data_IF_798781685187
#
_entry.id   IF_798781685187
#
_cell.length_a   1.000
_cell.length_b   1.000
_cell.length_c   1.000
_cell.angle_alpha   90.00
_cell.angle_beta   90.00
_cell.angle_gamma   90.00
#
_symmetry.space_group_name_H-M   'P 1'
#
loop_
_entity.id
_entity.type
_entity.pdbx_description
1 polymer ?
#
# COMPACT_ATOMS: atom_id res chain seq x y z
N UNK A 1 36.03 -26.25 -41.77
CA UNK A 1 34.89 -26.69 -41.43
C UNK A 1 35.47 -27.04 -39.86
N UNK A 2 34.22 -26.73 -39.08
CA UNK A 2 34.26 -27.07 -37.50
C UNK A 2 34.22 -28.09 -37.62
N UNK A 3 35.03 -29.48 -37.43
CA UNK A 3 34.72 -30.72 -36.61
C UNK A 3 34.13 -31.56 -35.72
N UNK A 4 32.89 -31.79 -35.51
CA UNK A 4 32.37 -31.80 -33.78
C UNK A 4 32.73 -32.99 -33.41
N UNK A 5 33.28 -33.47 -32.73
CA UNK A 5 34.08 -35.05 -32.36
C UNK A 5 32.87 -35.95 -31.18
N UNK A 6 31.84 -35.65 -31.31
CA UNK A 6 30.90 -36.48 -30.52
C UNK A 6 29.33 -35.62 -30.09
N UNK A 7 28.29 -36.08 -30.15
CA UNK A 7 27.31 -35.72 -29.67
C UNK A 7 27.49 -34.65 -28.31
N UNK A 8 27.38 -33.78 -28.18
CA UNK A 8 26.87 -32.90 -27.13
C UNK A 8 25.59 -32.74 -26.74
N UNK A 9 24.98 -32.88 -25.63
CA UNK A 9 23.91 -32.56 -24.68
C UNK A 9 23.92 -31.26 -24.29
N UNK A 10 23.36 -29.95 -24.77
CA UNK A 10 22.65 -28.45 -24.38
C UNK A 10 22.04 -28.65 -23.68
N UNK A 11 21.90 -29.03 -22.41
CA UNK A 11 20.78 -28.45 -21.82
C UNK A 11 20.51 -26.63 -21.39
N UNK A 12 19.41 -26.44 -22.16
CA UNK A 12 19.06 -25.28 -21.85
C UNK A 12 18.35 -24.69 -20.71
N UNK A 13 19.52 -24.00 -19.55
CA UNK A 13 18.89 -23.71 -18.18
C UNK A 13 17.87 -22.37 -18.66
N UNK A 14 16.68 -22.18 -18.51
CA UNK A 14 16.13 -20.94 -18.84
C UNK A 14 16.10 -20.72 -16.94
N UNK A 15 17.12 -19.97 -16.74
CA UNK A 15 17.33 -19.17 -15.20
C UNK A 15 16.09 -18.30 -15.27
N UNK A 16 15.34 -18.36 -14.55
CA UNK A 16 14.23 -17.43 -13.63
C UNK A 16 15.08 -16.03 -13.88
N UNK A 17 14.75 -15.19 -14.86
CA UNK A 17 15.07 -13.74 -14.67
C UNK A 17 14.05 -12.97 -14.09
N UNK A 18 14.31 -12.15 -12.52
CA UNK A 18 13.47 -10.71 -12.39
C UNK A 18 12.76 -10.54 -13.33
N UNK A 19 11.61 -9.84 -13.40
CA UNK A 19 10.91 -9.55 -14.29
C UNK A 19 9.48 -8.57 -13.48
N UNK A 20 9.28 -7.02 -13.42
CA UNK A 20 8.40 -7.03 -13.03
C UNK A 20 6.88 -5.98 -13.82
N UNK A 21 5.79 -6.63 -13.92
CA UNK A 21 4.88 -6.54 -14.90
C UNK A 21 4.84 -5.55 -14.96
N UNK A 22 3.99 -5.02 -16.78
CA UNK A 22 3.65 -3.83 -17.19
C UNK A 22 2.54 -3.22 -15.76
N UNK A 23 2.38 -2.05 -15.68
CA UNK A 23 1.81 -1.78 -14.47
C UNK A 23 1.87 -2.45 -13.61
N UNK A 24 3.21 -3.18 -13.26
CA UNK A 24 2.97 -3.92 -11.41
C UNK A 24 3.35 -3.09 -10.17
N UNK A 25 3.56 -2.04 -10.50
CA UNK A 25 4.25 -1.00 -9.16
C UNK A 25 3.04 -0.35 -8.70
N UNK A 26 2.45 -0.61 -7.73
CA UNK A 26 1.01 -0.23 -7.52
C UNK A 26 1.32 0.56 -6.21
N UNK A 27 0.18 1.30 -5.61
CA UNK A 27 -0.31 1.28 -4.52
C UNK A 27 -1.11 -0.15 -3.42
N UNK A 28 -0.30 -0.33 -2.79
CA UNK A 28 -0.52 -1.56 -2.01
C UNK A 28 -2.12 -1.81 -1.35
N UNK A 29 -2.50 -0.82 -1.29
CA UNK A 29 -4.14 -0.77 -0.89
C UNK A 29 -5.39 -1.31 -2.08
N UNK A 30 -4.34 -1.73 -3.36
CA UNK A 30 -5.64 -2.24 -4.24
C UNK A 30 -6.46 -1.46 -4.99
N UNK A 31 -6.04 -0.40 -6.14
CA UNK A 31 -7.25 0.97 -6.46
C UNK A 31 -6.92 1.68 -4.95
N UNK A 32 -6.39 2.08 -5.65
CA UNK A 32 -5.46 3.65 -4.78
C UNK A 32 -5.95 4.76 -5.82
N UNK A 33 -5.70 5.61 -6.00
CA UNK A 33 -5.89 6.71 -6.93
C UNK A 33 -4.84 6.40 -8.23
N UNK A 34 -5.60 6.39 -9.26
CA UNK A 34 -5.25 6.17 -10.59
C UNK A 34 -3.96 6.91 -11.36
N UNK A 35 -3.86 7.82 -10.61
CA UNK A 35 -2.76 8.77 -11.22
C UNK A 35 -1.40 9.06 -10.36
N UNK A 36 -1.30 7.55 -9.93
CA UNK A 36 0.26 7.44 -9.06
C UNK A 36 0.55 7.19 -7.59
N UNK A 37 1.55 6.55 -7.18
CA UNK A 37 2.38 6.69 -5.99
C UNK A 37 2.68 8.17 -5.07
N UNK A 38 2.32 8.15 -3.58
CA UNK A 38 2.58 9.07 -2.92
C UNK A 38 3.98 9.05 -2.01
N UNK A 39 4.69 10.07 -1.68
CA UNK A 39 6.13 9.64 -0.78
C UNK A 39 5.31 9.23 0.66
N UNK A 40 6.23 8.21 1.42
CA UNK A 40 5.65 7.38 2.36
C UNK A 40 4.70 6.22 2.13
N UNK A 41 4.21 6.19 1.21
CA UNK A 41 2.97 5.15 0.76
C UNK A 41 3.21 3.61 0.92
N UNK A 42 2.49 2.46 0.81
CA UNK A 42 2.91 1.48 1.02
C UNK A 42 2.63 1.18 -0.64
N UNK A 43 3.72 0.30 -1.23
CA UNK A 43 3.52 0.02 -2.82
C UNK A 43 3.80 -1.71 -2.43
N UNK A 44 3.45 -2.19 -3.82
CA UNK A 44 2.90 -3.48 -4.53
C UNK A 44 3.54 -3.75 -5.43
N UNK A 45 4.56 -4.46 -5.72
CA UNK A 45 5.50 -4.79 -7.15
C UNK A 45 5.24 -5.82 -7.55
N UNK A 46 4.60 -6.38 -8.52
CA UNK A 46 3.96 -7.36 -8.81
C UNK A 46 4.67 -8.09 -10.66
N UNK A 47 5.18 -8.91 -10.14
CA UNK A 47 6.41 -9.96 -11.37
C UNK A 47 6.14 -11.70 -11.60
N UNK A 48 7.65 -11.71 -11.89
CA UNK A 48 7.83 -12.76 -11.68
C UNK A 48 9.63 -12.73 -11.38
N UNK A 49 9.88 -14.38 -10.31
CA UNK A 49 11.20 -14.46 -10.36
C UNK A 49 11.54 -13.15 -9.47
N UNK A 50 10.99 -12.15 -8.74
CA UNK A 50 11.85 -11.47 -7.81
C UNK A 50 12.38 -11.35 -6.97
N UNK A 51 12.11 -12.87 -6.17
CA UNK A 51 12.89 -13.51 -5.25
C UNK A 51 12.83 -14.55 -5.38
N UNK A 52 14.08 -15.30 -4.33
CA UNK A 52 14.15 -16.75 -4.42
C UNK A 52 13.27 -17.08 -3.66
N UNK A 53 12.63 -16.48 -2.87
CA UNK A 53 12.14 -17.33 -1.79
C UNK A 53 10.61 -16.21 -1.00
N UNK A 54 10.09 -16.67 -0.26
CA UNK A 54 8.80 -16.13 0.35
C UNK A 54 9.90 -15.17 1.62
N UNK A 55 9.86 -13.82 2.03
CA UNK A 55 10.13 -13.51 3.42
C UNK A 55 9.74 -12.71 3.95
N UNK A 56 8.83 -12.53 4.40
CA UNK A 56 8.84 -11.12 5.55
C UNK A 56 9.76 -10.36 6.37
N UNK A 57 9.26 -9.51 5.85
CA UNK A 57 10.09 -8.26 7.38
C UNK A 57 9.79 -8.23 8.14
N UNK A 58 10.81 -7.83 9.78
CA UNK A 58 10.56 -7.39 11.00
C UNK A 58 9.03 -6.43 10.60
N UNK A 59 8.23 -6.04 12.01
CA UNK A 59 7.54 -4.77 12.24
C UNK A 59 7.69 -3.66 12.12
N UNK A 60 9.32 -3.33 12.78
CA UNK A 60 9.35 -1.78 12.72
C UNK A 60 11.03 -1.98 13.50
N UNK A 61 12.51 -1.94 12.63
CA UNK A 61 12.46 -0.71 11.06
C UNK A 61 12.51 -1.96 10.54
N UNK A 62 11.55 -1.51 9.31
CA UNK A 62 11.68 -2.49 7.82
C UNK A 62 13.32 -2.46 7.63
N UNK A 63 13.25 -3.83 7.19
CA UNK A 63 14.89 -3.87 6.52
C UNK A 63 14.80 -3.54 4.98
N UNK A 64 15.86 -3.05 4.59
CA UNK A 64 16.19 -2.62 3.29
C UNK A 64 16.42 -3.97 2.26
N UNK A 65 16.91 -5.09 2.91
CA UNK A 65 17.11 -6.29 1.90
C UNK A 65 15.94 -7.24 3.04
N UNK A 66 15.56 -8.09 2.19
CA UNK A 66 15.34 -9.67 2.30
C UNK A 66 15.73 -10.92 1.02
N UNK A 67 16.03 -11.53 1.64
CA UNK A 67 16.82 -12.80 0.73
C UNK A 67 17.63 -12.26 -0.36
N UNK A 68 18.62 -11.37 0.25
CA UNK A 68 19.24 -10.63 -0.42
C UNK A 68 18.45 -9.74 -1.80
N UNK A 69 17.55 -9.60 -1.43
CA UNK A 69 16.42 -8.62 -2.94
C UNK A 69 16.99 -7.57 -1.95
N UNK A 70 16.90 -6.53 -2.48
CA UNK A 70 16.74 -5.02 -2.90
C UNK A 70 15.66 -4.14 -3.88
N UNK A 71 15.18 -2.88 -3.08
CA UNK A 71 14.58 -2.39 -3.95
C UNK A 71 14.85 -0.57 -3.30
N UNK A 72 14.98 -0.73 -5.26
CA UNK A 72 15.56 1.12 -5.26
C UNK A 72 14.33 2.11 -5.91
N UNK A 73 14.74 3.18 -5.73
CA UNK A 73 14.18 4.36 -6.25
C UNK A 73 15.12 5.66 -6.31
N UNK A 74 15.51 5.50 -8.04
CA UNK A 74 16.90 6.29 -8.18
C UNK A 74 18.18 5.98 -6.95
N UNK A 75 18.48 6.91 -6.37
CA UNK A 75 19.18 6.42 -5.43
C UNK A 75 18.94 5.39 -3.94
N UNK A 76 17.85 5.64 -3.40
CA UNK A 76 17.23 5.39 -2.28
C UNK A 76 16.78 3.92 -1.67
N UNK A 77 17.86 3.05 -1.20
CA UNK A 77 16.85 1.88 -1.14
C UNK A 77 15.27 2.14 -0.30
N UNK A 78 14.27 1.08 -0.81
CA UNK A 78 13.03 1.38 -0.03
C UNK A 78 12.99 0.03 0.90
N UNK A 79 12.96 0.65 2.22
CA UNK A 79 12.35 -0.43 3.27
C UNK A 79 11.03 -1.22 2.74
N UNK A 80 11.69 -2.63 3.29
CA UNK A 80 10.53 -3.80 2.36
C UNK A 80 9.61 -4.39 3.52
N UNK A 81 8.37 -4.65 3.74
CA UNK A 81 7.57 -5.36 4.46
C UNK A 81 8.10 -6.85 3.90
N UNK A 82 7.72 -7.19 2.74
CA UNK A 82 7.76 -8.31 2.10
C UNK A 82 7.94 -8.54 0.93
N UNK A 83 9.01 -9.86 0.31
CA UNK A 83 9.64 -10.37 -0.69
C UNK A 83 8.49 -11.42 -0.97
N UNK A 84 8.35 -11.89 -2.30
CA UNK A 84 8.00 -13.52 -2.39
C UNK A 84 8.42 -13.61 -4.24
N UNK A 85 8.49 -14.53 -5.17
CA UNK A 85 9.12 -14.74 -6.52
C UNK A 85 7.92 -13.54 -7.68
N UNK A 86 6.78 -13.68 -6.53
CA UNK A 86 5.65 -12.94 -7.45
C UNK A 86 5.59 -11.19 -7.15
N UNK A 87 5.64 -10.91 -6.20
CA UNK A 87 5.31 -9.93 -5.31
C UNK A 87 6.14 -9.21 -4.61
N UNK A 88 6.68 -8.10 -3.66
CA UNK A 88 7.24 -6.78 -3.24
C UNK A 88 6.42 -6.24 -2.65
N UNK A 89 6.19 -6.36 -1.16
CA UNK A 89 5.63 -4.77 -0.29
C UNK A 89 6.94 -3.91 -0.20
N UNK A 90 6.91 -2.69 -0.41
CA UNK A 90 7.27 -1.78 0.02
C UNK A 90 7.04 -0.48 0.72
N UNK A 91 7.99 0.48 0.71
CA UNK A 91 7.54 1.82 1.39
C UNK A 91 8.08 2.51 0.75
N UNK A 92 7.24 3.37 0.01
CA UNK A 92 8.34 4.47 -0.44
C UNK A 92 8.58 5.60 0.34
N UNK A 93 9.98 5.92 0.39
CA UNK A 93 10.92 6.96 1.34
C UNK A 93 10.04 8.14 1.10
N UNK A 94 9.38 8.91 2.21
CA UNK A 94 8.70 10.43 2.31
C UNK A 94 9.70 11.36 1.48
N UNK A 95 11.02 11.18 1.36
CA UNK A 95 11.79 12.35 0.94
C UNK A 95 11.46 12.28 -0.91
N UNK A 96 10.86 11.53 -1.80
CA UNK A 96 10.73 10.78 -3.01
C UNK A 96 9.68 12.28 -3.24
N UNK A 97 10.78 13.19 -4.47
CA UNK A 97 9.95 14.20 -4.88
C UNK A 97 8.38 13.44 -5.67
N UNK A 98 8.15 14.79 -6.75
CA UNK A 98 7.13 14.22 -7.43
C UNK A 98 7.71 14.55 -8.32
N UNK A 99 7.15 13.39 -9.59
CA UNK A 99 7.86 13.27 -10.84
C UNK A 99 7.61 12.13 -11.69
N UNK A 100 8.18 11.62 -12.68
CA UNK A 100 8.42 10.25 -12.89
C UNK A 100 9.30 9.63 -12.28
N UNK A 101 9.53 8.59 -11.74
CA UNK A 101 10.94 7.98 -11.68
C UNK A 101 10.88 6.48 -11.94
N UNK A 102 11.54 5.80 -11.46
CA UNK A 102 12.31 4.53 -12.21
C UNK A 102 12.28 3.51 -10.50
N UNK A 103 11.66 2.20 -10.07
CA UNK A 103 11.67 1.74 -9.46
C UNK A 103 12.82 0.45 -10.00
N UNK A 104 13.64 0.05 -9.55
CA UNK A 104 14.69 -0.82 -10.10
C UNK A 104 14.71 -2.28 -8.40
N UNK A 105 14.39 -3.25 -8.92
CA UNK A 105 14.17 -4.60 -8.10
C UNK A 105 15.63 -5.17 -8.19
N UNK A 106 16.65 -5.26 -7.20
CA UNK A 106 17.78 -5.81 -7.80
C UNK A 106 17.83 -7.64 -6.53
N UNK A 107 17.92 -8.82 -7.23
CA UNK A 107 18.36 -10.04 -6.35
C UNK A 107 19.50 -10.51 -6.72
N UNK A 108 20.80 -10.64 -6.07
CA UNK A 108 21.93 -10.50 -5.83
C UNK A 108 22.42 -11.94 -7.10
N UNK A 109 23.19 -11.54 -7.87
CA UNK A 109 23.55 -12.45 -9.22
C UNK A 109 22.93 -12.80 -10.31
N UNK A 110 20.79 -12.24 -10.09
CA UNK A 110 20.30 -11.74 -11.31
C UNK A 110 20.44 -10.37 -11.91
N UNK A 111 19.88 -10.18 -13.42
CA UNK A 111 20.00 -9.32 -13.58
C UNK A 111 18.66 -8.54 -13.05
N UNK A 112 18.59 -6.68 -13.43
CA UNK A 112 18.00 -6.27 -12.12
C UNK A 112 16.47 -5.77 -13.08
N UNK A 113 15.93 -5.82 -12.42
CA UNK A 113 14.42 -5.94 -12.90
C UNK A 113 13.63 -3.70 -12.96
N UNK A 114 12.82 -3.36 -13.65
CA UNK A 114 12.84 -1.98 -13.52
C UNK A 114 11.41 -1.63 -14.12
N UNK A 115 10.58 -0.92 -13.55
CA UNK A 115 9.53 -0.17 -14.17
C UNK A 115 9.81 1.44 -13.74
N UNK A 116 8.78 2.23 -14.43
CA UNK A 116 8.38 3.31 -14.34
C UNK A 116 7.39 3.40 -13.37
N UNK A 117 7.12 4.85 -12.53
CA UNK A 117 6.24 4.83 -11.83
C UNK A 117 5.98 6.60 -11.48
N UNK A 118 4.88 7.05 -11.65
CA UNK A 118 4.33 8.04 -11.28
C UNK A 118 4.43 8.46 -9.81
N UNK A 119 5.00 9.87 -9.37
CA UNK A 119 4.99 9.96 -8.14
C UNK A 119 4.44 11.34 -7.64
N UNK A 120 3.39 11.39 -6.99
CA UNK A 120 2.52 12.46 -7.07
C UNK A 120 2.10 12.72 -5.62
N UNK A 121 2.13 14.30 -5.14
CA UNK A 121 1.95 14.40 -3.98
C UNK A 121 1.00 13.48 -2.89
N UNK A 122 -0.50 13.40 -3.42
CA UNK A 122 -1.18 12.66 -2.78
C UNK A 122 -1.53 11.36 -3.35
N UNK A 123 -1.86 10.15 -3.02
CA UNK A 123 -2.29 8.90 -3.55
C UNK A 123 -3.08 7.77 -2.96
N UNK A 124 -4.24 8.48 -2.15
CA UNK A 124 -4.65 8.16 -1.05
C UNK A 124 -5.94 6.59 -1.57
N UNK A 125 -5.35 5.17 -0.84
CA UNK A 125 -5.87 4.00 -0.94
C UNK A 125 -6.29 3.01 0.26
N UNK A 126 -7.74 2.69 -0.05
CA UNK A 126 -7.95 2.37 1.48
C UNK A 126 -8.11 0.52 1.40
N UNK A 127 -7.38 0.28 2.37
CA UNK A 127 -7.08 -1.45 1.93
C UNK A 127 -8.35 -2.00 2.31
N UNK A 128 -8.67 -3.36 1.50
CA UNK A 128 -9.94 -4.16 1.54
C UNK A 128 -9.44 -5.42 1.50
N UNK A 129 -10.59 -6.58 1.59
CA UNK A 129 -10.74 -7.58 1.41
C UNK A 129 -11.94 -7.94 0.82
N UNK A 130 -11.88 -9.03 0.09
CA UNK A 130 -12.86 -9.45 -0.65
C UNK A 130 -13.01 -9.65 -2.38
N UNK A 131 -13.88 -9.96 -2.59
CA UNK A 131 -13.86 -9.65 -4.24
C UNK A 131 -14.08 -8.62 -5.04
N UNK A 132 -13.60 -8.04 -6.41
CA UNK A 132 -13.60 -6.82 -6.92
C UNK A 132 -15.21 -6.29 -6.62
N UNK A 133 -15.88 -7.26 -6.61
CA UNK A 133 -17.36 -6.79 -6.86
C UNK A 133 -18.12 -6.10 -5.46
N UNK A 134 -17.05 -6.83 -4.16
CA UNK A 134 -17.37 -6.61 -2.98
C UNK A 134 -16.19 -6.30 -1.82
N UNK A 135 -15.65 -5.21 -2.05
CA UNK A 135 -14.58 -4.53 -1.21
C UNK A 135 -14.76 -4.21 -0.30
N UNK A 136 -14.82 -5.46 0.76
CA UNK A 136 -15.01 -5.39 2.56
C UNK A 136 -13.22 -4.18 2.74
N UNK A 137 -14.01 -2.90 3.29
CA UNK A 137 -12.86 -1.91 3.70
C UNK A 137 -12.00 -2.76 5.18
N UNK A 138 -10.73 -2.50 5.14
CA UNK A 138 -10.24 -2.64 6.02
C UNK A 138 -10.82 -1.78 7.55
N UNK A 139 -11.54 -1.74 8.15
CA UNK A 139 -12.21 -1.21 9.16
C UNK A 139 -11.97 -1.31 10.80
N UNK A 140 -11.76 -0.50 11.57
CA UNK A 140 -11.23 -1.38 12.98
C UNK A 140 -11.76 0.09 14.21
N UNK A 141 -12.62 -1.07 15.37
CA UNK A 141 -12.67 0.18 15.95
C UNK A 141 -11.62 0.36 17.13
N UNK A 142 -11.51 1.70 18.00
CA UNK A 142 -10.99 1.40 19.04
C UNK A 142 -10.04 0.60 19.47
N UNK A 143 -10.59 -0.23 19.68
CA UNK A 143 -10.28 -1.74 20.77
C UNK A 143 -8.99 -2.29 19.79
N UNK A 144 -9.20 -1.88 18.37
CA UNK A 144 -8.63 -3.35 17.26
C UNK A 144 -9.28 -4.07 16.95
N UNK A 145 -10.79 -3.89 17.40
CA UNK A 145 -11.39 -5.27 16.57
C UNK A 145 -11.67 -4.67 15.63
N UNK A 146 -12.17 -6.01 14.66
CA UNK A 146 -12.07 -5.28 12.72
C UNK A 146 -13.85 -5.44 12.75
N UNK A 147 -14.07 -4.67 11.61
CA UNK A 147 -15.85 -4.26 11.56
C UNK A 147 -15.67 -5.33 10.37
N UNK A 148 -16.44 -6.08 10.90
CA UNK A 148 -16.73 -7.81 9.25
C UNK A 148 -18.17 -7.39 9.22
N UNK A 149 -18.85 -8.51 8.20
CA UNK A 149 -19.95 -8.70 8.24
C UNK A 149 -21.14 -9.36 9.16
N UNK A 150 -19.82 -10.68 9.97
CA UNK A 150 -20.60 -10.46 11.01
C UNK A 150 -20.34 -9.55 12.53
N UNK A 151 -19.58 -8.93 12.14
CA UNK A 151 -19.58 -7.71 13.26
C UNK A 151 -19.88 -6.37 12.86
N UNK A 152 -21.05 -6.17 11.83
CA UNK A 152 -20.99 -4.99 11.26
C UNK A 152 -21.02 -3.54 12.12
N UNK A 153 -20.85 -2.53 11.74
CA UNK A 153 -21.12 -1.23 12.26
C UNK A 153 -22.53 -0.32 12.70
N UNK A 154 -22.86 0.36 13.89
CA UNK A 154 -23.81 0.78 14.02
C UNK A 154 -24.09 2.54 13.49
N UNK A 155 -24.86 3.06 13.68
CA UNK A 155 -24.83 4.26 13.75
C UNK A 155 -24.20 5.02 15.00
N UNK A 156 -23.29 6.66 14.40
CA UNK A 156 -22.97 7.15 15.43
C UNK A 156 -21.65 6.31 16.03
N UNK A 157 -21.43 4.96 15.83
CA UNK A 157 -20.02 4.46 16.32
C UNK A 157 -18.72 4.90 15.47
N UNK A 158 -17.62 5.27 16.57
CA UNK A 158 -16.50 5.27 16.24
C UNK A 158 -15.61 4.75 15.21
N UNK A 159 -15.38 4.59 13.90
CA UNK A 159 -14.48 3.77 13.19
C UNK A 159 -12.86 4.32 12.95
N UNK A 160 -12.29 3.62 12.69
CA UNK A 160 -11.47 3.96 11.88
C UNK A 160 -11.24 2.90 10.33
N UNK A 161 -10.94 3.79 9.08
CA UNK A 161 -10.45 3.03 7.93
C UNK A 161 -8.87 2.84 7.64
N UNK A 162 -8.73 1.83 7.48
CA UNK A 162 -7.20 1.78 7.36
C UNK A 162 -6.78 1.98 5.53
N UNK A 163 -5.59 2.51 5.46
CA UNK A 163 -5.18 2.51 4.12
C UNK A 163 -3.90 3.24 3.93
N UNK A 164 -3.23 3.90 2.62
CA UNK A 164 -2.35 4.66 2.80
C UNK A 164 -1.67 5.26 2.08
N UNK A 165 -0.79 6.18 1.61
CA UNK A 165 -0.68 6.96 0.77
C UNK A 165 -1.38 8.63 0.84
N UNK A 166 -1.95 8.98 1.99
CA UNK A 166 -2.48 9.86 2.25
C UNK A 166 -1.47 11.48 1.99
N UNK A 167 -0.02 10.62 2.34
CA UNK A 167 0.29 12.13 1.58
C UNK A 167 1.43 12.75 2.77
N UNK A 168 2.14 14.14 2.58
CA UNK A 168 3.03 14.34 3.51
C UNK A 168 2.83 14.86 4.79
N UNK A 169 4.02 14.66 5.66
CA UNK A 169 3.45 15.06 7.09
C UNK A 169 4.33 16.77 7.46
N UNK A 170 4.31 17.33 8.86
CA UNK A 170 4.53 18.23 8.69
C UNK A 170 5.98 18.25 9.23
N UNK A 171 6.74 18.14 8.64
CA UNK A 171 8.39 17.25 8.74
C UNK A 171 8.20 16.03 8.02
N UNK A 172 9.16 15.49 7.55
CA UNK A 172 9.36 14.65 7.05
C UNK A 172 10.05 12.89 8.16
N UNK A 173 8.64 12.48 8.50
CA UNK A 173 9.15 10.96 9.50
C UNK A 173 10.49 10.29 9.29
N UNK A 174 10.59 9.38 9.60
CA UNK A 174 11.64 8.07 9.23
C UNK A 174 11.56 7.24 8.36
N UNK A 175 12.27 7.02 7.77
CA UNK A 175 11.46 5.30 6.43
C UNK A 175 11.77 4.62 7.20
N UNK A 176 10.87 3.55 7.48
CA UNK A 176 10.57 2.14 7.60
C UNK A 176 10.66 2.02 8.83
N UNK A 177 9.93 3.20 9.65
CA UNK A 177 9.63 3.28 11.47
C UNK A 177 8.36 3.32 11.39
N UNK A 178 7.92 2.17 12.50
CA UNK A 178 6.13 2.45 12.83
C UNK A 178 6.35 3.87 13.94
N UNK A 179 5.01 4.60 13.66
CA UNK A 179 4.49 5.49 13.97
C UNK A 179 3.42 5.65 14.18
N UNK A 180 2.68 6.68 15.37
CA UNK A 180 1.34 6.92 15.09
C UNK A 180 0.68 8.09 15.82
N UNK A 181 -0.21 8.12 15.72
CA UNK A 181 -0.83 9.61 16.56
C UNK A 181 0.14 10.15 17.80
N UNK A 182 0.73 9.05 18.86
CA UNK A 182 1.32 9.31 19.88
C UNK A 182 2.51 10.24 19.56
N UNK A 183 3.08 9.91 18.25
CA UNK A 183 4.49 10.44 18.20
C UNK A 183 4.42 11.57 17.13
N UNK A 184 3.67 12.72 17.41
CA UNK A 184 4.06 13.87 17.17
C UNK A 184 4.09 14.53 15.53
N UNK A 185 3.95 13.35 14.68
CA UNK A 185 3.65 13.48 13.29
C UNK A 185 2.30 14.38 13.00
N UNK A 186 2.34 15.87 12.24
CA UNK A 186 0.87 15.79 11.65
C UNK A 186 0.78 15.47 9.75
N UNK A 187 -0.34 15.34 9.66
CA UNK A 187 -0.29 15.32 8.11
C UNK A 187 -0.65 16.73 7.75
N UNK A 188 -0.42 17.17 6.56
CA UNK A 188 -0.15 18.29 6.42
C UNK A 188 -1.90 18.95 5.81
N UNK A 189 -2.33 17.80 5.06
CA UNK A 189 -3.42 18.32 4.42
C UNK A 189 -5.06 17.42 5.47
N UNK A 190 -5.88 18.04 4.60
CA UNK A 190 -7.28 17.87 5.46
C UNK A 190 -7.97 16.53 4.78
N UNK A 191 -8.41 15.44 5.56
CA UNK A 191 -9.10 14.45 4.83
C UNK A 191 -10.23 14.41 5.18
N UNK A 192 -11.30 14.28 3.68
CA UNK A 192 -12.76 13.76 4.12
C UNK A 192 -13.15 12.59 3.65
N UNK A 193 -13.94 12.62 4.60
CA UNK A 193 -14.52 11.31 4.69
C UNK A 193 -15.60 11.00 3.69
N UNK A 194 -15.95 10.30 2.34
CA UNK A 194 -17.32 9.91 1.75
C UNK A 194 -17.85 8.73 1.52
N UNK A 195 -19.20 9.02 2.66
CA UNK A 195 -19.62 7.84 3.01
C UNK A 195 -21.00 7.48 2.64
N UNK A 196 -21.47 6.82 1.78
CA UNK A 196 -22.47 6.83 0.50
C UNK A 196 -22.74 8.35 0.37
N UNK A 197 -24.07 9.07 0.47
CA UNK A 197 -24.19 10.75 -0.15
C UNK A 197 -23.82 11.90 0.80
N UNK A 198 -23.19 10.90 1.96
CA UNK A 198 -23.05 11.86 3.23
C UNK A 198 -21.17 12.51 2.95
N UNK A 199 -20.79 13.76 3.80
CA UNK A 199 -19.43 13.57 3.40
C UNK A 199 -19.24 14.20 5.33
N UNK A 200 -18.17 13.67 5.86
CA UNK A 200 -17.79 13.82 7.32
C UNK A 200 -16.63 14.50 6.96
N UNK A 201 -16.65 15.74 7.41
CA UNK A 201 -15.54 16.34 7.48
C UNK A 201 -14.59 17.09 8.57
N UNK A 202 -15.73 16.60 10.07
CA UNK A 202 -15.01 16.95 10.89
C UNK A 202 -14.22 15.22 11.60
N UNK A 203 -13.31 14.99 10.84
CA UNK A 203 -12.07 13.93 11.06
C UNK A 203 -11.29 14.09 12.59
N UNK A 204 -11.57 12.82 13.44
CA UNK A 204 -10.95 12.51 14.60
C UNK A 204 -9.73 12.33 14.52
N UNK A 205 -9.30 11.79 13.64
CA UNK A 205 -7.63 11.35 13.11
C UNK A 205 -7.34 10.85 12.07
N UNK A 206 -6.46 11.57 11.22
CA UNK A 206 -5.84 11.21 10.18
C UNK A 206 -3.81 11.04 10.57
N UNK A 207 -3.39 10.02 10.13
CA UNK A 207 -2.11 9.56 10.31
C UNK A 207 -1.72 8.45 10.07
N UNK A 208 -0.64 7.84 10.58
CA UNK A 208 0.09 6.86 10.33
C UNK A 208 -0.87 5.82 11.72
N UNK A 209 -1.16 4.73 11.53
CA UNK A 209 -1.46 3.55 12.11
C UNK A 209 -0.48 2.73 13.25
N UNK A 210 -0.95 2.46 13.93
CA UNK A 210 0.00 1.35 15.07
C UNK A 210 -0.25 -0.33 14.39
N UNK A 211 -1.04 -0.12 13.20
CA UNK A 211 -1.72 -1.65 12.44
C UNK A 211 -0.28 -2.00 11.12
N UNK A 212 1.01 -0.78 11.13
CA UNK A 212 2.10 -0.98 10.15
C UNK A 212 2.59 -0.26 9.84
N UNK A 213 4.37 -0.48 9.71
CA UNK A 213 5.07 1.02 8.67
C UNK A 213 4.23 0.88 7.23
N UNK A 214 3.89 2.75 7.36
CA UNK A 214 2.76 2.87 5.78
C UNK A 214 1.81 2.88 5.89
N UNK A 215 1.03 1.89 6.78
CA UNK A 215 -0.19 2.27 7.14
C UNK A 215 -1.13 3.56 8.08
N UNK A 216 -1.88 3.80 6.98
CA UNK A 216 -2.70 5.29 7.76
C UNK A 216 -3.92 4.36 8.11
N UNK A 217 -4.08 5.82 8.97
CA UNK A 217 -5.83 5.60 9.65
C UNK A 217 -6.61 6.41 9.50
N UNK A 218 -7.65 6.48 9.04
CA UNK A 218 -8.88 7.79 9.10
C UNK A 218 -9.56 7.05 10.03
N UNK A 219 -10.33 8.41 11.46
CA UNK A 219 -10.71 7.54 12.29
C UNK A 219 -12.10 8.59 12.42
N UNK A 220 -13.44 8.28 11.87
CA UNK A 220 -14.54 8.90 11.72
C UNK A 220 -15.61 8.63 12.42
N UNK A 221 -16.64 9.38 13.15
CA UNK A 221 -18.01 9.04 13.24
C UNK A 221 -18.98 8.37 11.90
N UNK A 222 -19.50 7.16 12.41
CA UNK A 222 -20.25 6.56 11.14
C UNK A 222 -21.77 8.00 11.32
N UNK A 223 -22.29 7.79 10.38
CA UNK A 223 -23.24 8.65 9.92
C UNK A 223 -24.87 8.05 10.86
N UNK A 224 -25.66 9.28 11.58
CA UNK A 224 -26.48 8.88 12.41
C UNK A 224 -27.71 7.80 11.31
N UNK A 225 -27.89 8.49 9.88
CA UNK A 225 -29.28 8.04 9.50
C UNK A 225 -28.23 6.75 8.45
N UNK A 226 -28.44 5.76 8.77
CA UNK A 226 -27.86 4.28 7.73
C UNK A 226 -29.12 4.01 6.84
N UNK A 227 -28.94 3.69 5.47
CA UNK A 227 -29.63 3.06 4.60
C UNK A 227 -30.14 1.82 5.05
N UNK A 228 -31.35 1.21 4.62
CA UNK A 228 -31.73 0.09 4.83
C UNK A 228 -30.91 -0.77 3.65
N UNK A 229 -29.33 -1.30 3.57
CA UNK A 229 -28.61 -1.83 2.82
C UNK A 229 -27.68 -2.69 4.09
N UNK A 230 -27.32 -4.04 3.42
CA UNK A 230 -25.96 -4.61 4.44
C UNK A 230 -24.51 -3.44 4.11
N UNK A 231 -24.34 -2.74 3.17
CA UNK A 231 -23.58 -2.36 3.32
C UNK A 231 -23.47 -0.61 3.14
N UNK A 232 -22.33 0.18 3.57
CA UNK A 232 -22.08 1.48 2.97
C UNK A 232 -20.80 1.89 2.29
N UNK A 233 -21.15 2.64 0.92
CA UNK A 233 -19.78 2.51 0.05
C UNK A 233 -18.82 4.01 1.29
N UNK A 234 -17.67 3.75 1.10
CA UNK A 234 -17.05 4.61 1.45
C UNK A 234 -15.71 4.54 0.80
N UNK A 235 -15.08 6.18 0.46
CA UNK A 235 -13.96 7.08 0.23
C UNK A 235 -13.46 7.92 0.90
N UNK A 236 -12.37 8.02 0.37
CA UNK A 236 -11.56 8.93 1.37
C UNK A 236 -11.10 10.36 0.03
N UNK A 237 -11.06 11.86 0.23
CA UNK A 237 -10.84 12.53 0.12
C UNK A 237 -9.59 13.54 0.17
N UNK A 238 -8.57 13.74 -0.18
CA UNK A 238 -7.38 14.81 0.49
C UNK A 238 -6.93 15.41 -0.89
N UNK A 239 -6.74 16.28 -0.64
CA UNK A 239 -5.92 17.48 -1.47
C UNK A 239 -6.49 17.39 -3.43
N UNK A 240 -7.92 16.74 -3.61
CA UNK A 240 -8.76 16.69 -4.23
C UNK A 240 -8.66 15.35 -5.16
N UNK A 241 -7.46 14.50 -4.70
CA UNK A 241 -7.51 12.97 -4.77
C UNK A 241 -8.21 12.15 -4.10
N UNK A 242 -9.08 11.48 -4.76
CA UNK A 242 -10.20 10.35 -4.01
C UNK A 242 -9.58 9.42 -4.17
N UNK A 243 -9.76 7.94 -3.28
CA UNK A 243 -9.16 6.92 -3.23
C UNK A 243 -10.59 6.19 -4.00
N UNK A 244 -10.09 4.62 -4.26
CA UNK A 244 -10.95 3.40 -4.30
C UNK A 244 -11.77 3.50 -3.28
N UNK A 245 -13.10 2.85 -3.77
CA UNK A 245 -14.51 2.53 -3.16
C UNK A 245 -13.99 1.53 -2.30
N UNK A 246 -14.31 1.31 -1.02
CA UNK A 246 -14.53 0.04 -0.06
C UNK A 246 -15.98 0.20 0.44
N UNK A 247 -16.25 -0.67 1.03
CA UNK A 247 -17.60 -0.77 1.53
C UNK A 247 -17.54 -1.53 3.13
N UNK A 248 -18.07 -1.07 3.65
CA UNK A 248 -18.34 -1.02 5.30
C UNK A 248 -19.44 -1.26 5.55
N UNK A 249 -19.34 -2.92 6.26
CA UNK A 249 -20.46 -3.58 6.82
C UNK A 249 -21.10 -2.46 7.66
N UNK A 250 -22.35 -2.49 7.76
CA UNK A 250 -23.43 -1.83 8.66
C UNK A 250 -24.79 -2.45 9.18
N UNK A 251 -25.09 -2.27 10.21
CA UNK A 251 -26.63 -3.05 10.48
C UNK A 251 -27.39 -1.83 11.41
N UNK A 252 -28.47 -1.57 11.26
CA UNK A 252 -29.06 -0.98 11.66
C UNK A 252 -29.52 -1.33 13.65
#
# INVERSE_FOLDING_TARGET
>A
MLSMASPQTAVLLLDPVPAIAPGGVQNAAFGGSANGLAGGSLISIFGSSLSPAVQVGPSSPLLQTLQNVTVRIDDAFLPLVFVSPQQINAQLPYATAQGSHTVVVQWQGMPPASAPIPVVRNAPGLFSSGTPAQPIGAFVRADGTPVTTSNPVHANEIVSVLGTGLGPYAGNPPDGYLFDESSGYTLVDPVVVLVGTAQVTNILYAGRSSAGVGVDAVRFSVPASLPAAPFLAVKIQIAGQVSNTVLLPISQ
#
